data_IF_347106642499
#
_entry.id   IF_347106642499
#
_cell.length_a   1.000
_cell.length_b   1.000
_cell.length_c   1.000
_cell.angle_alpha   90.00
_cell.angle_beta   90.00
_cell.angle_gamma   90.00
#
_symmetry.space_group_name_H-M   'P 1'
#
loop_
_entity.id
_entity.type
_entity.pdbx_description
1 polymer ?
#
# COMPACT_ATOMS: atom_id res chain seq x y z
N UNK A 1 3.20 33.84 14.27
CA UNK A 1 4.02 32.81 13.27
C UNK A 1 4.93 32.09 13.85
N UNK A 2 5.05 31.49 14.53
CA UNK A 2 5.58 30.57 15.20
C UNK A 2 6.95 29.35 13.70
N UNK A 3 7.88 29.92 13.86
CA UNK A 3 8.58 28.58 13.42
C UNK A 3 9.01 27.17 13.94
N UNK A 4 7.86 26.63 13.64
CA UNK A 4 7.86 25.21 13.96
C UNK A 4 9.27 24.67 13.75
N UNK A 5 10.28 24.28 14.96
CA UNK A 5 11.29 23.77 14.86
C UNK A 5 11.31 21.74 14.04
N UNK A 6 11.50 21.84 12.93
CA UNK A 6 11.43 20.43 12.04
C UNK A 6 12.29 19.58 13.29
N UNK A 7 11.56 18.87 13.97
CA UNK A 7 13.12 17.67 14.48
C UNK A 7 13.54 17.18 13.65
N UNK A 8 15.11 16.65 14.42
CA UNK A 8 16.29 16.44 13.67
C UNK A 8 15.33 14.49 13.08
N UNK A 9 14.88 14.14 13.72
CA UNK A 9 13.58 12.57 13.49
C UNK A 9 13.09 12.72 11.85
N UNK A 10 12.25 14.39 11.83
CA UNK A 10 11.83 14.23 10.40
C UNK A 10 12.29 14.67 9.38
N UNK A 11 13.40 15.19 9.61
CA UNK A 11 14.58 15.34 8.26
C UNK A 11 15.47 14.31 8.20
N UNK A 12 15.64 13.13 9.33
CA UNK A 12 15.76 11.88 9.24
C UNK A 12 14.85 11.17 7.78
N UNK A 13 13.77 10.93 8.33
CA UNK A 13 12.64 10.38 8.19
C UNK A 13 12.63 11.00 6.70
N UNK A 14 12.62 12.11 6.00
CA UNK A 14 12.27 13.10 4.77
C UNK A 14 13.59 12.61 3.63
N UNK A 15 14.53 12.85 4.21
CA UNK A 15 16.05 12.44 3.86
C UNK A 15 15.91 10.99 3.11
N UNK A 16 15.35 10.05 4.18
CA UNK A 16 15.70 8.56 3.86
C UNK A 16 14.76 8.51 2.60
N UNK A 17 13.32 8.66 3.00
CA UNK A 17 12.17 8.20 1.90
C UNK A 17 12.92 8.74 0.83
N UNK A 18 13.21 10.36 0.46
CA UNK A 18 13.69 10.66 -0.69
C UNK A 18 14.65 10.25 -1.05
N UNK A 19 15.79 8.98 -0.58
CA UNK A 19 16.59 8.92 -0.74
C UNK A 19 16.52 7.40 -1.33
N UNK A 20 15.41 6.95 -0.69
CA UNK A 20 14.95 5.44 -1.35
C UNK A 20 14.50 5.91 -2.42
N UNK A 21 13.27 6.92 -2.77
CA UNK A 21 12.83 7.61 -4.01
C UNK A 21 14.29 7.66 -5.13
N UNK A 22 14.35 8.37 -4.62
CA UNK A 22 15.55 9.52 -6.02
C UNK A 22 16.71 8.23 -6.40
N UNK A 23 16.67 7.37 -5.36
CA UNK A 23 18.08 6.44 -5.14
C UNK A 23 17.46 5.33 -6.52
N UNK A 24 15.98 4.74 -6.19
CA UNK A 24 15.54 3.65 -7.11
C UNK A 24 15.10 4.34 -8.42
N UNK A 25 14.83 5.78 -8.53
CA UNK A 25 14.82 6.43 -9.53
C UNK A 25 15.73 6.57 -10.36
N UNK A 26 17.27 7.07 -9.58
CA UNK A 26 18.38 7.44 -10.47
C UNK A 26 18.91 6.17 -10.88
N UNK A 27 18.87 5.28 -9.70
CA UNK A 27 19.23 3.77 -10.09
C UNK A 27 19.15 3.04 -11.69
N UNK A 28 17.59 3.49 -12.02
CA UNK A 28 17.05 3.21 -13.34
C UNK A 28 17.97 3.87 -14.46
N UNK A 29 18.13 5.25 -14.25
CA UNK A 29 18.80 5.76 -15.54
C UNK A 29 20.66 5.84 -15.67
N UNK A 30 21.18 5.34 -14.52
CA UNK A 30 22.47 5.44 -14.33
C UNK A 30 22.85 3.62 -14.30
N UNK A 31 22.41 2.48 -14.18
CA UNK A 31 22.79 1.60 -14.17
C UNK A 31 21.88 0.81 -14.99
N UNK A 32 22.49 0.68 -16.57
CA UNK A 32 21.38 -0.50 -17.54
C UNK A 32 21.03 -1.51 -17.35
N UNK A 33 21.83 -2.45 -16.52
CA UNK A 33 21.81 -3.43 -15.68
C UNK A 33 20.09 -4.03 -14.84
N UNK A 34 19.85 -2.91 -13.84
CA UNK A 34 19.01 -2.21 -13.39
C UNK A 34 17.53 -1.92 -13.74
N UNK A 35 18.09 -0.98 -14.81
CA UNK A 35 16.91 -0.46 -16.75
C UNK A 35 16.54 -1.90 -16.51
N UNK A 36 17.22 -2.89 -17.37
CA UNK A 36 17.14 -4.20 -18.02
C UNK A 36 15.85 -5.15 -17.31
N UNK A 37 16.47 -5.11 -15.71
CA UNK A 37 15.73 -5.82 -14.85
C UNK A 37 14.36 -5.50 -14.52
N UNK A 38 13.98 -4.28 -14.49
CA UNK A 38 13.45 -3.25 -14.35
C UNK A 38 11.84 -3.39 -16.05
N UNK A 39 12.43 -3.38 -17.10
CA UNK A 39 12.13 -3.56 -18.47
C UNK A 39 11.47 -4.86 -18.02
N UNK A 40 12.58 -6.40 -18.08
CA UNK A 40 11.87 -7.38 -18.13
C UNK A 40 11.03 -7.74 -17.13
N UNK A 41 10.60 -7.24 -16.31
CA UNK A 41 10.06 -7.52 -14.91
C UNK A 41 8.46 -7.29 -15.98
N UNK A 42 8.53 -5.84 -15.94
CA UNK A 42 7.16 -5.01 -17.03
C UNK A 42 7.14 -6.05 -17.72
N UNK A 43 7.64 -6.27 -18.84
CA UNK A 43 7.57 -7.46 -19.87
C UNK A 43 6.83 -8.31 -19.56
N UNK A 44 7.28 -9.10 -18.48
CA UNK A 44 6.67 -10.89 -18.18
C UNK A 44 5.70 -10.37 -17.57
N UNK A 45 5.04 -9.52 -16.53
CA UNK A 45 4.27 -9.23 -15.96
C UNK A 45 2.79 -8.64 -17.03
N UNK A 46 3.51 -7.96 -18.00
CA UNK A 46 2.71 -7.13 -18.89
C UNK A 46 2.10 -8.46 -20.12
N UNK A 47 2.69 -9.87 -20.46
CA UNK A 47 2.39 -10.86 -21.18
C UNK A 47 1.57 -11.39 -20.61
N UNK A 48 0.78 -11.29 -19.57
CA UNK A 48 -0.50 -12.25 -18.89
C UNK A 48 -0.06 -13.58 -18.94
N UNK A 49 0.95 -13.98 -19.35
CA UNK A 49 1.59 -15.18 -19.17
C UNK A 49 1.84 -15.73 -18.30
N UNK A 50 1.48 -16.54 -16.49
CA UNK A 50 1.48 -16.91 -15.63
C UNK A 50 2.86 -18.08 -16.05
N UNK A 51 3.18 -18.75 -16.38
CA UNK A 51 3.64 -19.47 -16.16
C UNK A 51 5.72 -18.29 -16.35
N UNK A 52 5.44 -17.66 -17.52
CA UNK A 52 6.61 -17.43 -17.29
C UNK A 52 6.67 -15.93 -16.18
N UNK A 53 5.90 -15.42 -15.41
CA UNK A 53 5.87 -14.68 -14.25
C UNK A 53 6.27 -15.92 -13.39
N UNK A 54 5.87 -16.87 -13.20
CA UNK A 54 6.22 -17.89 -12.06
C UNK A 54 7.80 -18.27 -12.12
N UNK A 55 8.04 -18.40 -13.79
CA UNK A 55 9.99 -18.55 -14.08
C UNK A 55 10.75 -17.57 -13.70
N UNK A 56 10.10 -16.23 -13.70
CA UNK A 56 11.35 -14.87 -13.32
C UNK A 56 11.04 -14.49 -11.76
N UNK A 57 10.32 -15.27 -10.85
CA UNK A 57 10.34 -15.46 -9.97
C UNK A 57 10.83 -16.54 -9.21
N UNK A 58 11.26 -17.50 -9.42
CA UNK A 58 11.22 -18.76 -9.10
C UNK A 58 12.81 -18.75 -9.35
N UNK A 59 13.48 -18.08 -10.48
CA UNK A 59 15.24 -17.70 -10.86
C UNK A 59 16.01 -16.95 -9.22
N UNK A 60 15.05 -16.07 -8.67
CA UNK A 60 15.58 -15.90 -7.37
C UNK A 60 16.21 -17.13 -6.57
N UNK A 61 15.48 -18.25 -6.48
CA UNK A 61 15.89 -19.08 -5.67
C UNK A 61 15.48 -19.05 -4.14
N UNK A 62 16.03 -19.50 -3.50
CA UNK A 62 16.13 -19.42 -1.86
C UNK A 62 15.74 -17.70 -1.72
N UNK A 63 16.24 -16.94 -2.22
CA UNK A 63 16.18 -15.45 -1.84
C UNK A 63 14.98 -14.78 -2.50
N UNK A 64 14.30 -15.69 -2.99
CA UNK A 64 12.70 -14.97 -3.74
C UNK A 64 11.85 -14.30 -2.89
N UNK A 65 11.69 -15.22 -1.60
CA UNK A 65 10.64 -15.02 -1.01
C UNK A 65 11.26 -13.33 -0.14
N UNK A 66 12.56 -13.20 0.34
CA UNK A 66 12.90 -11.60 0.17
C UNK A 66 13.26 -11.15 -0.43
N UNK A 67 13.35 -11.25 -2.24
CA UNK A 67 13.03 -10.15 -2.77
C UNK A 67 11.56 -10.06 -2.70
N UNK A 68 11.00 -10.60 -2.66
CA UNK A 68 9.62 -10.05 -2.70
C UNK A 68 9.39 -9.34 -1.95
N UNK A 69 9.59 -8.97 -0.41
CA UNK A 69 9.17 -8.34 0.27
C UNK A 69 10.00 -6.92 0.29
N UNK A 70 11.21 -7.12 0.09
CA UNK A 70 11.91 -5.89 -0.22
C UNK A 70 11.25 -5.07 -1.82
N UNK A 71 11.03 -5.80 -2.61
CA UNK A 71 10.18 -4.78 -3.83
C UNK A 71 9.00 -4.39 -3.36
N UNK A 72 8.00 -5.01 -2.50
CA UNK A 72 6.78 -4.65 -1.51
C UNK A 72 7.19 -3.64 -1.13
N UNK A 73 7.97 -3.70 -0.16
CA UNK A 73 8.43 -2.40 0.47
C UNK A 73 9.01 -1.07 -0.15
N UNK A 74 9.63 -1.51 -1.45
CA UNK A 74 10.20 -0.61 -1.75
C UNK A 74 8.89 0.24 -3.11
N UNK A 75 7.94 -0.44 -3.86
CA UNK A 75 7.12 0.02 -4.06
C UNK A 75 6.16 0.86 -3.30
N UNK A 76 5.86 0.96 -1.98
CA UNK A 76 5.20 1.43 -1.45
C UNK A 76 5.55 3.01 -1.65
N UNK A 77 7.04 3.54 -1.48
CA UNK A 77 7.54 4.55 -2.11
C UNK A 77 7.24 5.01 -3.56
N UNK A 78 7.22 4.03 -4.39
CA UNK A 78 7.30 4.22 -5.92
C UNK A 78 5.63 5.34 -6.26
N UNK A 79 4.56 4.48 -5.52
CA UNK A 79 3.27 4.98 -6.02
C UNK A 79 2.48 4.51 -7.10
N UNK A 80 3.67 4.04 -8.38
CA UNK A 80 3.41 3.60 -9.83
C UNK A 80 2.57 2.03 -9.21
N UNK A 81 3.26 1.42 -8.71
CA UNK A 81 2.92 -0.11 -8.77
C UNK A 81 1.87 -0.24 -7.56
N UNK A 82 0.31 -0.90 -7.74
CA UNK A 82 0.12 -1.13 -6.73
C UNK A 82 0.06 -2.28 -6.44
N UNK A 83 0.39 -2.66 -4.83
CA UNK A 83 0.35 -3.73 -4.02
C UNK A 83 -0.23 -4.62 -4.26
N UNK A 84 -1.22 -5.27 -4.51
CA UNK A 84 -1.95 -6.24 -5.22
C UNK A 84 -1.45 -6.81 -6.56
N UNK A 85 -1.27 -6.18 -7.75
CA UNK A 85 -0.31 -6.70 -8.37
C UNK A 85 0.64 -7.91 -8.20
N UNK A 86 1.77 -7.11 -7.08
CA UNK A 86 3.05 -7.75 -6.60
C UNK A 86 2.34 -9.02 -5.47
N UNK A 87 1.34 -8.90 -4.89
CA UNK A 87 0.54 -10.17 -4.36
C UNK A 87 -0.10 -11.05 -5.39
N UNK A 88 -0.43 -11.06 -6.18
CA UNK A 88 -1.01 -11.72 -7.63
C UNK A 88 0.74 -12.66 -8.03
N UNK A 89 1.32 -11.77 -8.07
CA UNK A 89 3.10 -12.47 -8.22
C UNK A 89 3.69 -13.23 -7.33
N UNK A 90 3.47 -13.24 -6.35
CA UNK A 90 4.12 -13.78 -5.11
C UNK A 90 2.96 -15.10 -5.39
N UNK A 91 1.21 -14.97 -5.14
CA UNK A 91 0.65 -16.25 -5.48
C UNK A 91 1.34 -17.22 -6.59
N UNK A 92 1.17 -16.11 -7.63
CA UNK A 92 1.71 -17.26 -8.69
C UNK A 92 2.97 -18.15 -9.11
N UNK A 93 3.64 -17.23 -7.70
CA UNK A 93 5.25 -18.19 -7.99
C UNK A 93 4.95 -18.95 -6.57
N UNK A 94 4.42 -18.81 -6.19
CA UNK A 94 4.76 -19.83 -4.50
C UNK A 94 3.46 -20.55 -3.86
N UNK A 95 2.47 -20.55 -5.15
CA UNK A 95 1.06 -21.23 -4.88
C UNK A 95 0.34 -19.80 -3.89
N UNK A 96 -1.27 -20.70 -3.98
CA UNK A 96 -1.99 -20.13 -2.71
C UNK A 96 -1.91 -19.83 -1.66
N UNK A 97 -1.16 -20.95 -1.31
CA UNK A 97 -1.13 -20.66 0.11
C UNK A 97 0.34 -20.36 1.17
N UNK A 98 1.47 -20.22 0.43
CA UNK A 98 2.93 -19.93 0.71
C UNK A 98 2.97 -18.20 0.34
N UNK A 99 2.11 -18.12 -0.98
CA UNK A 99 2.93 -17.26 -1.39
C UNK A 99 1.80 -16.08 -1.07
N UNK A 100 0.27 -16.28 -0.63
CA UNK A 100 -0.41 -15.49 0.49
C UNK A 100 -0.02 -15.11 1.60
N UNK A 101 0.40 -16.40 2.49
CA UNK A 101 1.21 -16.26 3.47
C UNK A 101 2.43 -15.20 3.25
N UNK A 102 3.16 -15.05 2.60
CA UNK A 102 4.50 -14.18 1.77
C UNK A 102 3.52 -12.85 1.56
N UNK A 103 2.90 -12.82 0.49
CA UNK A 103 2.24 -11.50 0.79
C UNK A 103 1.65 -11.12 1.58
N UNK A 104 0.70 -11.68 2.66
CA UNK A 104 0.53 -10.47 4.49
C UNK A 104 1.70 -10.37 5.31
N UNK A 105 3.01 -10.84 4.82
CA UNK A 105 4.13 -10.76 5.64
C UNK A 105 4.76 -9.55 4.80
N UNK A 106 4.61 -9.80 3.63
CA UNK A 106 5.43 -8.20 3.12
C UNK A 106 4.43 -7.60 2.94
N UNK A 107 3.30 -7.14 2.64
CA UNK A 107 2.49 -6.07 3.11
C UNK A 107 2.45 -5.96 4.63
N UNK A 108 2.63 -6.05 5.50
CA UNK A 108 3.14 -6.13 7.09
C UNK A 108 4.07 -5.09 7.04
N UNK A 109 4.99 -5.74 6.73
CA UNK A 109 6.23 -5.20 6.77
C UNK A 109 6.37 -4.09 6.15
N UNK A 110 5.73 -3.78 4.69
CA UNK A 110 5.62 -2.16 4.55
C UNK A 110 4.72 -1.49 4.98
N UNK A 111 3.97 -2.16 5.36
CA UNK A 111 2.55 -1.50 6.56
C UNK A 111 3.18 -0.50 7.41
N UNK A 112 4.09 -1.57 8.25
CA UNK A 112 5.00 -0.82 9.35
C UNK A 112 5.88 -0.43 9.22
N UNK A 113 6.78 -0.09 8.21
CA UNK A 113 7.67 0.88 7.72
C UNK A 113 7.04 2.26 7.73
N UNK A 114 5.74 2.37 6.65
CA UNK A 114 4.91 3.12 6.65
C UNK A 114 4.55 4.02 7.50
N UNK A 115 4.03 3.02 8.46
CA UNK A 115 3.69 3.65 9.64
C UNK A 115 4.42 4.45 10.59
N UNK A 116 5.59 3.70 10.99
CA UNK A 116 6.67 4.31 11.56
C UNK A 116 6.97 5.68 10.93
N UNK A 117 7.47 5.87 9.70
CA UNK A 117 7.46 7.32 9.34
C UNK A 117 6.40 7.98 9.11
N UNK A 118 5.36 7.77 8.99
CA UNK A 118 4.05 8.46 9.41
C UNK A 118 4.16 8.91 10.79
N UNK A 119 4.32 7.82 11.76
CA UNK A 119 4.54 8.22 13.33
C UNK A 119 5.37 9.56 13.49
N UNK A 120 6.73 9.32 12.70
CA UNK A 120 7.77 10.11 12.78
C UNK A 120 7.42 12.05 12.54
N UNK A 121 6.43 12.10 11.48
CA UNK A 121 5.82 13.11 10.81
C UNK A 121 4.67 13.55 11.84
N UNK A 122 4.95 15.59 11.87
CA UNK A 122 4.16 16.44 12.76
C UNK A 122 2.39 16.21 11.54
N UNK A 123 1.67 16.51 12.65
CA UNK A 123 0.25 16.57 12.10
C UNK A 123 0.91 18.05 11.26
N UNK A 124 1.19 19.01 11.11
CA UNK A 124 1.86 20.22 10.73
C UNK A 124 2.72 19.59 9.45
N UNK A 125 2.78 18.73 8.98
CA UNK A 125 3.68 18.38 7.97
C UNK A 125 2.51 17.83 7.17
N UNK A 126 1.30 16.82 7.48
CA UNK A 126 0.01 16.47 7.01
C UNK A 126 -0.26 18.02 6.35
N UNK A 127 -0.58 18.95 6.95
CA UNK A 127 -1.76 20.37 6.97
C UNK A 127 -0.91 21.16 5.68
N UNK A 128 0.72 20.79 5.67
CA UNK A 128 0.96 21.22 4.25
C UNK A 128 1.55 20.27 3.22
N UNK A 129 0.84 18.87 3.52
CA UNK A 129 0.60 17.78 2.12
C UNK A 129 -0.71 18.13 1.81
N UNK A 130 -1.76 17.98 2.13
CA UNK A 130 -3.11 17.96 2.05
C UNK A 130 -4.04 18.64 2.33
N UNK A 131 -3.23 20.11 2.98
CA UNK A 131 -4.05 21.40 3.46
C UNK A 131 -5.17 20.68 4.69
N UNK A 132 -4.80 21.57 5.08
CA UNK A 132 -5.82 21.89 6.71
C UNK A 132 -7.07 21.53 6.73
N UNK A 133 -7.54 21.41 5.68
CA UNK A 133 -8.80 21.25 5.93
C UNK A 133 -9.13 19.88 5.12
N UNK A 134 -8.39 19.03 4.44
CA UNK A 134 -8.50 17.77 4.05
C UNK A 134 -7.72 17.06 5.69
N UNK A 135 -6.78 17.95 5.99
CA UNK A 135 -6.54 16.98 7.51
C UNK A 135 -7.35 17.11 8.46
N UNK A 136 -8.49 18.09 8.79
CA UNK A 136 -8.97 18.04 9.76
C UNK A 136 -9.87 17.04 9.17
N UNK A 137 -10.76 16.93 8.17
CA UNK A 137 -11.48 15.71 7.96
C UNK A 137 -10.98 14.24 8.04
N UNK A 138 -9.28 14.26 7.37
CA UNK A 138 -8.92 12.68 7.53
C UNK A 138 -8.94 12.44 9.43
N UNK A 139 -8.28 13.82 10.33
CA UNK A 139 -8.39 13.50 11.46
C UNK A 139 -9.86 13.23 12.50
N UNK A 140 -10.61 13.56 11.76
CA UNK A 140 -11.93 13.10 12.42
C UNK A 140 -12.68 12.11 11.44
N UNK A 141 -12.57 11.92 10.20
CA UNK A 141 -12.72 10.44 9.72
C UNK A 141 -11.66 9.40 10.56
N UNK A 142 -10.16 9.56 11.14
CA UNK A 142 -9.66 8.75 11.68
C UNK A 142 -10.04 8.40 13.52
N UNK A 143 -10.90 9.99 13.88
CA UNK A 143 -11.27 9.37 15.42
C UNK A 143 -12.67 8.68 15.23
N UNK A 144 -13.53 9.07 14.03
CA UNK A 144 -14.37 8.86 14.22
C UNK A 144 -14.96 7.08 13.76
N UNK A 145 -14.23 6.77 12.41
CA UNK A 145 -14.16 5.59 11.78
C UNK A 145 -12.77 4.62 12.24
N UNK A 146 -11.87 4.96 12.93
CA UNK A 146 -11.05 4.37 13.78
C UNK A 146 -10.81 3.29 12.18
N UNK A 147 -10.60 1.98 13.05
CA UNK A 147 -9.68 0.85 12.67
C UNK A 147 -10.58 0.29 10.63
N UNK A 148 -11.94 0.47 11.19
CA UNK A 148 -13.31 0.56 9.74
C UNK A 148 -12.20 1.32 8.97
N UNK A 149 -12.06 2.47 8.45
CA UNK A 149 -11.28 2.91 7.50
C UNK A 149 -10.68 2.44 7.11
N UNK A 150 -9.32 2.06 8.08
CA UNK A 150 -8.26 1.35 7.24
C UNK A 150 -8.60 -0.16 6.79
N UNK A 151 -9.20 -0.60 7.56
CA UNK A 151 -10.08 -1.91 6.60
C UNK A 151 -10.70 -1.48 5.09
N UNK A 152 -11.27 -0.30 4.83
CA UNK A 152 -12.20 -0.12 4.06
C UNK A 152 -10.87 0.22 2.59
N UNK A 153 -10.55 1.22 3.08
CA UNK A 153 -8.87 1.75 2.33
C UNK A 153 -8.28 0.14 1.71
N UNK A 154 -7.76 -0.76 2.32
CA UNK A 154 -7.36 -1.86 2.35
C UNK A 154 -7.79 -2.73 1.11
N UNK A 155 -9.22 -2.90 1.49
CA UNK A 155 -10.00 -3.48 0.33
C UNK A 155 -10.59 -2.92 -0.71
N UNK A 156 -10.25 -1.65 -0.82
CA UNK A 156 -10.17 -0.78 -2.11
C UNK A 156 -9.11 -0.98 -3.03
N UNK A 157 -9.40 -1.30 -4.41
CA UNK A 157 -8.00 -1.71 -4.87
C UNK A 157 -7.57 -0.36 -5.65
N UNK A 158 -8.51 0.86 -5.40
CA UNK A 158 -8.16 1.90 -6.56
C UNK A 158 -7.87 3.08 -5.13
N UNK A 159 -7.77 3.00 -3.96
CA UNK A 159 -7.18 3.78 -3.02
C UNK A 159 -5.41 3.14 -2.78
N UNK A 160 -4.80 4.38 -2.73
CA UNK A 160 -3.25 3.59 -2.63
C UNK A 160 -3.33 3.16 -1.27
N UNK A 161 -3.10 1.71 -1.35
CA UNK A 161 -2.81 0.89 -0.08
C UNK A 161 -1.74 1.00 0.77
N UNK A 162 -0.89 2.04 0.32
CA UNK A 162 0.41 2.33 0.50
C UNK A 162 -0.05 3.81 1.89
N UNK A 163 -0.64 4.56 1.03
CA UNK A 163 -1.06 5.85 1.68
C UNK A 163 -1.54 5.86 2.73
N UNK A 164 -2.58 5.04 2.85
CA UNK A 164 -3.44 4.83 4.43
C UNK A 164 -2.17 4.52 5.70
N UNK A 165 -1.01 3.83 5.59
CA UNK A 165 -0.38 3.27 6.77
C UNK A 165 0.75 4.82 7.12
N UNK A 166 1.36 5.60 6.21
CA UNK A 166 1.51 6.88 6.74
C UNK A 166 0.40 7.54 7.14
N UNK A 167 -0.83 7.56 6.53
CA UNK A 167 -1.74 8.18 7.28
C UNK A 167 -1.79 7.84 8.33
N UNK A 168 -2.29 6.56 8.78
CA UNK A 168 -2.06 6.16 10.05
C UNK A 168 -1.50 6.48 11.02
N UNK A 169 -0.30 6.58 10.79
CA UNK A 169 1.22 6.76 11.53
C UNK A 169 1.00 8.53 11.92
N UNK A 170 1.11 9.23 11.12
CA UNK A 170 0.72 10.92 11.44
C UNK A 170 -0.31 11.08 12.23
N UNK A 171 -1.78 10.46 12.11
CA UNK A 171 -2.92 10.78 12.99
C UNK A 171 -2.10 10.18 14.20
N UNK A 172 -1.14 9.46 14.70
CA UNK A 172 -0.97 8.64 15.68
C UNK A 172 -2.06 7.91 16.35
N UNK A 173 -2.40 7.09 15.29
CA UNK A 173 -3.46 5.77 15.50
C UNK A 173 -2.53 5.01 16.03
N UNK A 174 -3.20 3.90 17.48
CA UNK A 174 -2.06 3.10 17.97
C UNK A 174 -2.23 2.24 16.89
N UNK A 175 -0.18 1.85 16.86
CA UNK A 175 0.08 0.78 16.09
C UNK A 175 -0.94 -0.63 15.73
N UNK A 176 -0.94 -1.42 16.35
CA UNK A 176 -1.97 -2.66 17.13
C UNK A 176 -3.16 -2.66 16.39
N UNK A 177 -4.10 -1.08 17.12
CA UNK A 177 -5.30 -0.96 16.10
C UNK A 177 -5.03 -0.85 14.57
N UNK A 178 -4.20 -0.09 13.79
CA UNK A 178 -3.87 -0.17 12.85
C UNK A 178 -3.48 -1.58 11.90
N UNK A 179 -2.51 -2.65 12.59
CA UNK A 179 -1.89 -3.22 11.65
C UNK A 179 -3.16 -4.65 12.01
N UNK A 180 -3.74 -4.70 12.89
CA UNK A 180 -4.96 -5.43 13.02
C UNK A 180 -6.35 -5.32 11.67
N UNK A 181 -6.14 -3.77 11.91
CA UNK A 181 -7.09 -3.20 10.82
C UNK A 181 -6.26 -3.31 9.08
N UNK A 182 -5.10 -3.54 9.14
CA UNK A 182 -4.71 -4.13 7.93
C UNK A 182 -4.59 -5.27 7.58
N UNK A 183 -4.43 -6.31 8.56
CA UNK A 183 -4.58 -7.85 8.41
C UNK A 183 -5.70 -8.04 7.85
N UNK A 184 -6.73 -7.11 8.79
CA UNK A 184 -8.48 -7.61 8.56
C UNK A 184 -8.76 -7.51 7.07
N UNK A 185 -8.28 -6.29 6.47
CA UNK A 185 -8.56 -5.82 5.15
C UNK A 185 -7.57 -6.79 3.83
N UNK A 186 -5.90 -6.89 4.65
CA UNK A 186 -5.14 -7.63 3.85
C UNK A 186 -5.31 -9.18 3.76
N UNK A 187 -5.71 -9.77 4.37
CA UNK A 187 -6.01 -11.29 4.53
C UNK A 187 -7.24 -11.44 4.03
N UNK A 188 -8.67 -10.69 3.73
CA UNK A 188 -9.77 -11.12 2.83
C UNK A 188 -9.51 -10.99 1.09
N UNK A 189 -8.28 -10.23 0.57
CA UNK A 189 -7.78 -9.65 -0.45
C UNK A 189 -6.81 -10.95 -0.75
N UNK A 190 -5.75 -11.18 -0.09
CA UNK A 190 -5.30 -12.22 0.17
C UNK A 190 -5.57 -13.44 -0.66
N UNK A 191 -6.91 -13.76 0.05
CA UNK A 191 -7.52 -15.28 -0.01
C UNK A 191 -8.22 -14.96 -1.75
N UNK A 192 -9.18 -13.98 -1.74
CA UNK A 192 -9.60 -13.56 -3.16
C UNK A 192 -8.45 -13.75 -4.37
N UNK A 193 -7.20 -13.19 -4.09
CA UNK A 193 -6.09 -13.29 -5.11
C UNK A 193 -5.67 -15.05 -5.37
N UNK A 194 -5.27 -15.64 -4.20
CA UNK A 194 -4.97 -16.93 -3.58
C UNK A 194 -6.37 -18.24 -4.88
N UNK A 195 -7.48 -17.32 -4.55
CA UNK A 195 -7.98 -18.55 -5.09
C UNK A 195 -8.45 -17.83 -6.66
N UNK A 196 -8.43 -16.83 -7.62
CA UNK A 196 -8.69 -15.97 -8.51
C UNK A 196 -7.48 -15.92 -9.34
N UNK A 197 -6.22 -15.72 -8.82
CA UNK A 197 -5.09 -15.55 -9.87
C UNK A 197 -4.84 -16.37 -11.15
N UNK A 198 -5.66 -17.26 -11.10
CA UNK A 198 -5.20 -18.29 -12.28
C UNK A 198 -5.82 -17.84 -13.95
N UNK A 199 -7.28 -16.57 -13.38
CA UNK A 199 -7.49 -16.17 -14.56
C UNK A 199 -7.35 -14.33 -14.27
N UNK A 200 -6.30 -13.80 -15.00
CA UNK A 200 -5.88 -12.57 -14.17
C UNK A 200 -6.98 -11.28 -14.93
N UNK A 201 -7.79 -11.95 -16.06
CA UNK A 201 -8.83 -10.82 -16.49
C UNK A 201 -10.32 -10.98 -15.64
N UNK A 202 -10.49 -12.21 -15.09
CA UNK A 202 -11.39 -12.44 -13.83
C UNK A 202 -11.54 -12.09 -12.82
N UNK A 203 -9.80 -11.75 -12.55
CA UNK A 203 -9.06 -11.20 -10.84
C UNK A 203 -9.38 -9.76 -11.12
N UNK A 204 -8.87 -9.07 -12.23
CA UNK A 204 -8.86 -8.17 -12.19
C UNK A 204 -10.65 -6.95 -12.19
N UNK A 205 -11.47 -8.19 -12.90
CA UNK A 205 -12.81 -7.74 -12.64
C UNK A 205 -13.29 -7.80 -11.60
N UNK A 206 -12.85 -8.60 -10.76
CA UNK A 206 -13.51 -8.97 -9.51
C UNK A 206 -12.73 -7.84 -8.40
N UNK A 207 -12.05 -7.27 -8.40
CA UNK A 207 -11.35 -6.54 -7.75
C UNK A 207 -11.46 -4.93 -8.09
N UNK A 208 -11.69 -4.82 -9.29
CA UNK A 208 -12.82 -3.34 -10.05
C UNK A 208 -14.00 -3.94 -9.17
N UNK A 209 -14.69 -4.79 -9.37
CA UNK A 209 -16.24 -4.69 -8.83
C UNK A 209 -15.97 -4.71 -7.18
N UNK A 210 -15.34 -5.37 -6.26
CA UNK A 210 -15.44 -4.87 -4.52
C UNK A 210 -14.65 -3.94 -4.73
N UNK A 211 -13.56 -3.37 -5.40
CA UNK A 211 -13.35 -1.83 -4.97
C UNK A 211 -14.28 -0.68 -5.22
N UNK A 212 -15.41 -0.84 -6.48
CA UNK A 212 -16.47 -0.01 -6.77
C UNK A 212 -17.23 -0.08 -5.84
N UNK A 213 -17.97 -1.51 -5.33
CA UNK A 213 -18.79 -1.44 -4.32
C UNK A 213 -18.40 -0.94 -2.52
N UNK A 214 -17.33 -1.15 -2.69
CA UNK A 214 -16.47 -0.82 -1.54
C UNK A 214 -16.67 0.97 -1.19
N UNK A 215 -16.29 1.28 -2.69
CA UNK A 215 -16.39 2.67 -2.57
C UNK A 215 -17.73 3.33 -2.44
N UNK A 216 -18.55 2.85 -2.91
CA UNK A 216 -19.58 3.45 -3.28
C UNK A 216 -20.55 3.46 -1.95
N UNK A 217 -20.43 2.09 -1.29
CA UNK A 217 -20.37 1.44 0.69
C UNK A 217 -20.27 2.89 1.10
N UNK A 218 -18.67 3.32 1.18
CA UNK A 218 -18.13 4.40 1.85
C UNK A 218 -18.51 5.93 1.35
N UNK A 219 -18.63 5.98 0.34
CA UNK A 219 -19.71 7.42 -0.25
C UNK A 219 -21.17 7.35 0.04
N UNK A 220 -21.83 5.90 0.56
CA UNK A 220 -23.08 5.98 0.78
C UNK A 220 -22.81 6.67 2.31
N UNK A 221 -21.99 5.99 3.01
CA UNK A 221 -21.90 6.06 4.31
C UNK A 221 -21.24 7.65 4.71
N UNK A 222 -20.54 8.35 4.16
CA UNK A 222 -19.88 9.60 3.82
C UNK A 222 -21.53 10.56 3.83
N UNK A 223 -21.95 10.22 2.98
CA UNK A 223 -23.43 11.00 2.28
C UNK A 223 -24.44 10.93 3.86
N UNK A 224 -25.08 9.54 4.33
CA UNK A 224 -25.87 9.07 5.37
C UNK A 224 -25.35 10.31 6.70
N UNK A 225 -23.54 10.41 7.18
CA UNK A 225 -23.28 11.41 7.64
C UNK A 225 -23.28 12.89 7.54
N UNK A 226 -23.08 13.33 6.37
CA UNK A 226 -23.42 14.75 5.63
C UNK A 226 -24.15 14.56 6.44
N UNK A 227 -25.60 13.96 5.93
CA UNK A 227 -26.96 14.69 5.95
C UNK A 227 -27.53 14.54 7.99
N UNK A 228 -26.95 13.53 8.34
CA UNK A 228 -27.39 13.67 9.90
C UNK A 228 -26.46 14.47 10.17
N UNK A 229 -25.40 15.03 10.41
CA UNK A 229 -24.77 15.92 11.09
C UNK A 229 -25.25 17.14 10.57
N UNK A 230 -26.44 17.33 9.12
CA UNK A 230 -26.79 18.91 9.35
C UNK A 230 -27.95 19.21 9.65
N UNK A 231 -28.58 18.13 10.65
CA UNK A 231 -30.01 18.25 11.11
C UNK A 231 -29.44 19.05 12.92
N UNK A 232 -28.25 18.99 13.48
CA UNK A 232 -28.14 19.55 14.52
C UNK A 232 -27.20 20.84 14.83
#
# INVERSE_FOLDING_TARGET
>A
MSKEKTSKLQIIIYSVSALVLVGSVASYFIFPGFQSGVQEAYDVVSSGNNQRITEYVMQFGFWGPLVVILIMTVQMFLIVVPSWLLMIIAVLAYGPWWGGLLSVVAVTVASTIGYSIGMGLSEASLSKLVGNKSQAKLSETVTKYGSGAVVLFRLAPFLSNDAISFVAGMLKMGYVRFILATLAGIIPLTVLIAFFSQDIEQLKNILVWVGGIGLGLYLIYLAYQYFTNKRD
#
